data_IF_414687649400
#
_entry.id   IF_414687649400
#
_cell.length_a   1.000
_cell.length_b   1.000
_cell.length_c   1.000
_cell.angle_alpha   90.00
_cell.angle_beta   90.00
_cell.angle_gamma   90.00
#
_symmetry.space_group_name_H-M   'P 1'
#
loop_
_entity.id
_entity.type
_entity.pdbx_description
1 polymer ?
#
# COMPACT_ATOMS: atom_id res chain seq x y z
N UNK A 1 -40.05 -3.63 54.82
CA UNK A 1 -38.97 -2.61 54.52
C UNK A 1 -39.55 -1.10 54.09
N UNK A 2 -39.29 -0.09 55.02
CA UNK A 2 -39.99 0.91 55.25
C UNK A 2 -39.98 1.59 54.07
N UNK A 3 -41.02 2.63 54.22
CA UNK A 3 -41.11 3.48 52.43
C UNK A 3 -40.01 4.57 52.73
N UNK A 4 -40.03 5.11 53.85
CA UNK A 4 -38.54 5.81 54.14
C UNK A 4 -37.34 5.92 53.31
N UNK A 5 -36.88 4.54 52.93
CA UNK A 5 -35.75 3.72 52.41
C UNK A 5 -36.23 3.62 50.74
N UNK A 6 -37.33 4.05 50.34
CA UNK A 6 -37.68 4.43 48.97
C UNK A 6 -37.32 5.59 48.48
N UNK A 7 -38.06 6.40 49.56
CA UNK A 7 -37.80 7.86 49.49
C UNK A 7 -36.44 8.40 49.09
N UNK A 8 -35.49 7.95 49.99
CA UNK A 8 -34.10 8.14 50.27
C UNK A 8 -33.81 7.88 48.77
N UNK A 9 -33.68 6.53 48.26
CA UNK A 9 -33.29 6.12 47.09
C UNK A 9 -33.45 7.17 45.82
N UNK A 10 -35.06 7.38 45.98
CA UNK A 10 -35.41 8.26 44.50
C UNK A 10 -34.96 9.43 44.50
N UNK A 11 -34.92 10.37 45.45
CA UNK A 11 -33.89 11.35 45.51
C UNK A 11 -32.66 11.15 45.65
N UNK A 12 -31.81 10.03 45.65
CA UNK A 12 -30.40 10.34 45.12
C UNK A 12 -30.16 9.63 43.69
N UNK A 13 -31.39 9.05 43.22
CA UNK A 13 -31.22 8.86 42.18
C UNK A 13 -31.45 10.11 41.00
N UNK A 14 -32.21 11.05 41.33
CA UNK A 14 -32.64 11.61 40.95
C UNK A 14 -32.10 12.75 41.20
N UNK A 15 -31.20 13.11 42.22
CA UNK A 15 -29.89 13.83 41.82
C UNK A 15 -28.46 13.04 41.54
N UNK A 16 -28.81 12.07 40.82
CA UNK A 16 -27.26 11.79 40.11
C UNK A 16 -27.37 11.96 38.55
N UNK A 17 -29.02 11.67 38.39
CA UNK A 17 -29.59 12.02 37.09
C UNK A 17 -29.45 13.68 36.16
N UNK A 18 -29.79 14.47 37.44
CA UNK A 18 -29.71 15.44 36.95
C UNK A 18 -28.12 16.05 37.30
N UNK A 19 -27.30 15.60 38.04
CA UNK A 19 -25.66 15.74 37.75
C UNK A 19 -25.22 15.25 36.74
N UNK A 20 -25.38 14.31 36.10
CA UNK A 20 -25.22 13.73 34.40
C UNK A 20 -25.02 14.52 33.59
N UNK A 21 -26.90 15.37 33.94
CA UNK A 21 -26.98 15.92 32.42
C UNK A 21 -26.22 17.42 33.01
N UNK A 22 -26.55 17.97 33.83
CA UNK A 22 -25.73 19.35 34.08
C UNK A 22 -24.24 18.88 33.31
N UNK A 23 -23.70 17.81 34.16
CA UNK A 23 -22.29 17.65 33.75
C UNK A 23 -22.12 17.76 32.44
N UNK A 24 -22.70 16.92 31.42
CA UNK A 24 -22.64 16.48 29.95
C UNK A 24 -22.90 18.06 29.10
N UNK A 25 -23.94 18.74 29.95
CA UNK A 25 -24.41 20.14 29.18
C UNK A 25 -23.02 21.27 29.82
N UNK A 26 -22.27 21.40 30.55
CA UNK A 26 -21.07 21.99 30.93
C UNK A 26 -20.07 21.41 30.00
N UNK A 27 -19.93 20.11 30.09
CA UNK A 27 -18.45 19.93 29.17
C UNK A 27 -18.88 20.32 27.51
N UNK A 28 -19.92 19.79 27.17
CA UNK A 28 -19.94 19.74 25.58
C UNK A 28 -20.36 21.70 25.57
N UNK A 29 -20.26 22.96 26.45
CA UNK A 29 -20.62 23.85 26.34
C UNK A 29 -19.78 24.52 26.50
N UNK A 30 -18.18 23.89 27.15
CA UNK A 30 -16.79 24.66 27.38
C UNK A 30 -15.97 24.72 25.89
N UNK A 31 -15.38 26.21 25.96
CA UNK A 31 -14.40 25.96 24.72
C UNK A 31 -13.26 25.32 25.07
N UNK A 32 -12.48 25.46 26.19
CA UNK A 32 -11.64 24.36 26.22
C UNK A 32 -11.61 22.88 26.33
N UNK A 33 -12.87 22.52 26.44
CA UNK A 33 -13.09 20.85 26.11
C UNK A 33 -12.82 20.25 24.25
N UNK A 34 -13.94 20.93 23.65
CA UNK A 34 -13.76 21.25 22.11
C UNK A 34 -12.12 21.57 21.77
N UNK A 35 -11.43 22.45 22.53
CA UNK A 35 -9.89 22.61 22.14
C UNK A 35 -9.01 21.32 22.23
N UNK A 36 -9.39 20.75 23.61
CA UNK A 36 -8.73 19.35 24.17
C UNK A 36 -9.32 18.29 23.15
N UNK A 37 -10.28 18.06 22.13
CA UNK A 37 -10.89 17.02 21.23
C UNK A 37 -9.87 17.21 20.17
N UNK A 38 -10.07 18.62 19.31
CA UNK A 38 -9.19 18.82 18.32
C UNK A 38 -7.77 18.33 18.61
N UNK A 39 -7.18 18.66 19.81
CA UNK A 39 -5.78 18.38 19.64
C UNK A 39 -5.64 17.21 19.93
N UNK A 40 -6.17 16.36 20.86
CA UNK A 40 -6.05 14.84 20.79
C UNK A 40 -6.48 14.14 19.25
N UNK A 41 -7.28 14.68 18.68
CA UNK A 41 -7.45 14.32 16.95
C UNK A 41 -6.42 14.36 15.92
N UNK A 42 -5.86 15.29 16.26
CA UNK A 42 -4.75 15.77 15.57
C UNK A 42 -3.47 15.43 15.84
N UNK A 43 -3.19 14.67 17.38
CA UNK A 43 -2.29 13.73 17.78
C UNK A 43 -1.98 12.38 17.21
N UNK A 44 -3.66 11.84 17.43
CA UNK A 44 -3.75 10.48 17.18
C UNK A 44 -3.56 10.51 15.37
N UNK A 45 -4.14 12.13 14.68
CA UNK A 45 -3.54 11.27 13.28
C UNK A 45 -2.35 11.52 13.16
N UNK A 46 -1.69 12.30 13.37
CA UNK A 46 -0.19 12.51 13.47
C UNK A 46 0.75 11.08 13.77
N UNK A 47 0.73 10.43 15.05
CA UNK A 47 0.28 9.43 15.77
C UNK A 47 0.31 8.21 14.25
N UNK A 48 -0.59 8.13 13.72
CA UNK A 48 -0.87 6.70 12.41
C UNK A 48 -0.39 7.65 11.61
N UNK A 49 -0.33 8.89 11.14
CA UNK A 49 0.88 9.17 9.81
C UNK A 49 1.91 8.56 10.60
N UNK A 50 2.60 8.82 11.05
CA UNK A 50 4.23 8.56 11.39
C UNK A 50 4.16 7.18 11.56
N UNK A 51 3.27 6.28 12.60
CA UNK A 51 3.13 4.67 12.05
C UNK A 51 3.11 4.22 11.04
N UNK A 52 2.35 4.93 10.03
CA UNK A 52 2.38 4.53 8.84
C UNK A 52 3.08 4.78 7.68
N UNK A 53 3.96 5.56 7.84
CA UNK A 53 5.16 6.19 7.35
C UNK A 53 6.25 5.13 7.73
N UNK A 54 6.45 4.81 9.69
CA UNK A 54 7.20 3.94 9.22
C UNK A 54 7.65 2.31 9.19
N UNK A 55 6.00 2.04 8.90
CA UNK A 55 6.10 1.12 8.74
C UNK A 55 6.21 0.27 6.70
N UNK A 56 5.97 1.83 6.27
CA UNK A 56 6.21 1.66 4.57
C UNK A 56 7.61 1.79 4.65
N UNK A 57 8.69 2.29 5.47
CA UNK A 57 9.78 2.51 5.11
C UNK A 57 10.67 1.20 5.43
N UNK A 58 9.96 0.19 7.08
CA UNK A 58 10.21 -1.00 7.37
C UNK A 58 10.11 -1.83 6.02
N UNK A 59 9.21 -1.72 5.37
CA UNK A 59 8.67 -2.52 4.30
C UNK A 59 9.59 -2.36 3.15
N UNK A 60 9.83 -1.31 2.86
CA UNK A 60 10.92 -0.83 1.57
C UNK A 60 12.41 -1.01 1.78
N UNK A 61 12.72 -1.37 2.69
CA UNK A 61 13.98 -1.25 3.46
C UNK A 61 13.64 -3.12 3.24
N UNK A 62 13.34 -3.78 3.35
CA UNK A 62 13.06 -5.41 3.54
C UNK A 62 12.70 -5.66 1.65
N UNK A 63 11.78 -5.23 0.97
CA UNK A 63 12.09 -5.52 0.04
C UNK A 63 12.80 -5.11 -1.07
N UNK A 64 14.07 -4.06 -0.65
CA UNK A 64 15.04 -3.25 -1.55
C UNK A 64 16.28 -4.54 -1.20
N UNK A 65 16.51 -5.07 -0.08
CA UNK A 65 17.14 -6.05 0.38
C UNK A 65 17.28 -7.58 0.04
N UNK A 66 15.54 -8.04 -0.04
CA UNK A 66 15.71 -9.11 -0.47
C UNK A 66 15.84 -8.95 -2.40
N UNK A 67 15.44 -8.08 -3.24
CA UNK A 67 15.79 -8.37 -4.43
C UNK A 67 16.88 -7.50 -4.52
N UNK A 68 18.08 -7.06 -3.94
CA UNK A 68 19.07 -6.91 -4.01
C UNK A 68 20.27 -8.40 -3.80
N UNK A 69 19.73 -9.08 -2.76
CA UNK A 69 20.59 -10.30 -2.32
C UNK A 69 19.55 -11.47 -3.81
N UNK A 70 18.15 -11.01 -4.17
CA UNK A 70 18.22 -12.33 -4.84
C UNK A 70 18.66 -11.89 -6.69
N UNK A 71 18.66 -10.76 -7.11
CA UNK A 71 19.39 -10.50 -8.14
C UNK A 71 20.87 -10.97 -8.50
N UNK A 72 21.37 -10.90 -6.96
CA UNK A 72 23.05 -11.70 -6.40
C UNK A 72 22.83 -12.92 -7.23
N UNK A 73 21.94 -13.63 -6.63
CA UNK A 73 22.07 -15.18 -6.09
C UNK A 73 21.92 -15.74 -7.80
N UNK A 74 20.71 -15.09 -8.17
CA UNK A 74 20.24 -15.48 -9.44
C UNK A 74 19.89 -14.36 -10.45
N UNK A 75 21.07 -13.53 -11.32
CA UNK A 75 21.01 -12.90 -12.34
C UNK A 75 20.24 -13.12 -13.60
N UNK A 76 19.90 -11.75 -14.04
CA UNK A 76 19.04 -11.82 -15.54
C UNK A 76 19.41 -12.48 -16.50
N UNK A 77 19.36 -13.27 -17.27
CA UNK A 77 20.14 -13.69 -17.98
C UNK A 77 19.89 -12.42 -19.71
N UNK A 78 21.18 -12.28 -19.86
CA UNK A 78 21.33 -11.07 -20.92
C UNK A 78 20.92 -11.52 -22.16
N UNK A 79 21.05 -12.67 -22.64
CA UNK A 79 21.23 -13.77 -23.90
C UNK A 79 19.52 -13.74 -24.76
N UNK A 80 19.55 -13.23 -25.85
CA UNK A 80 17.69 -13.17 -25.89
C UNK A 80 16.98 -14.73 -26.35
N UNK A 81 17.90 -15.72 -26.18
CA UNK A 81 17.32 -17.21 -26.43
C UNK A 81 16.65 -17.51 -25.54
N UNK A 82 17.24 -17.04 -23.86
CA UNK A 82 16.91 -17.40 -22.69
C UNK A 82 15.47 -16.75 -22.12
N UNK A 83 15.60 -15.35 -22.62
CA UNK A 83 14.61 -14.40 -21.95
C UNK A 83 12.94 -15.21 -22.22
N UNK A 84 12.78 -15.78 -22.92
CA UNK A 84 11.38 -16.30 -22.65
C UNK A 84 10.67 -17.64 -21.64
N UNK A 85 11.75 -18.32 -22.26
CA UNK A 85 12.26 -19.21 -21.04
C UNK A 85 12.34 -18.90 -19.33
N UNK A 86 13.27 -17.92 -19.41
CA UNK A 86 13.20 -17.23 -18.00
C UNK A 86 11.82 -16.40 -17.82
N UNK A 87 11.34 -15.79 -18.99
CA UNK A 87 10.10 -15.19 -18.52
C UNK A 87 8.97 -16.25 -18.13
N UNK A 88 8.61 -17.15 -18.56
CA UNK A 88 7.64 -17.82 -17.84
C UNK A 88 8.18 -18.88 -17.02
N UNK A 89 9.27 -19.21 -16.69
CA UNK A 89 9.38 -19.66 -15.55
C UNK A 89 9.11 -18.72 -14.19
N UNK A 90 9.91 -17.26 -14.20
CA UNK A 90 9.85 -16.18 -13.45
C UNK A 90 7.83 -16.31 -12.75
N UNK A 91 7.14 -15.92 -13.97
CA UNK A 91 5.74 -15.75 -14.40
C UNK A 91 4.97 -17.01 -13.39
N UNK A 92 5.86 -18.38 -14.06
CA UNK A 92 4.91 -19.82 -12.80
C UNK A 92 5.31 -19.55 -11.81
N UNK A 93 6.44 -19.16 -11.16
CA UNK A 93 7.07 -19.60 -9.64
C UNK A 93 6.51 -18.41 -9.26
N UNK A 94 6.19 -17.08 -9.90
CA UNK A 94 5.07 -16.11 -8.97
C UNK A 94 3.82 -16.47 -8.65
N UNK A 95 3.34 -16.76 -9.42
CA UNK A 95 2.04 -17.65 -9.48
C UNK A 95 1.82 -18.62 -7.59
N UNK A 96 2.46 -19.12 -8.08
CA UNK A 96 2.86 -20.18 -6.96
C UNK A 96 3.21 -19.68 -6.16
N UNK A 97 4.01 -18.49 -5.72
CA UNK A 97 4.38 -18.32 -4.50
C UNK A 97 3.14 -16.91 -3.52
N UNK A 98 2.72 -16.31 -4.79
CA UNK A 98 2.04 -15.27 -4.46
C UNK A 98 0.67 -15.22 -3.16
N UNK A 99 0.72 -16.56 -2.50
CA UNK A 99 -0.13 -17.29 -1.27
C UNK A 99 0.77 -17.35 -0.10
N UNK A 100 1.90 -17.80 -0.27
CA UNK A 100 2.85 -17.87 0.62
C UNK A 100 4.09 -17.09 0.79
N UNK A 101 4.57 -16.27 -0.23
CA UNK A 101 5.51 -15.47 0.03
C UNK A 101 5.48 -14.28 -1.15
N UNK A 102 4.49 -13.35 -0.38
CA UNK A 102 4.05 -12.37 -1.67
C UNK A 102 5.58 -11.33 -1.70
N UNK A 103 6.61 -11.30 -0.81
CA UNK A 103 7.77 -10.49 -1.54
C UNK A 103 8.55 -11.56 -2.36
N UNK A 104 8.46 -12.94 -2.44
CA UNK A 104 9.78 -13.79 -3.48
C UNK A 104 8.75 -13.71 -4.91
N UNK A 105 7.29 -13.28 -4.29
CA UNK A 105 6.35 -13.28 -5.36
C UNK A 105 6.67 -12.41 -6.49
N UNK A 106 6.64 -11.24 -5.61
CA UNK A 106 6.96 -9.82 -6.05
C UNK A 106 8.27 -9.76 -7.30
N UNK A 107 9.56 -10.21 -6.64
CA UNK A 107 10.53 -10.49 -6.85
C UNK A 107 10.14 -11.32 -8.18
N UNK A 108 9.83 -12.53 -8.69
CA UNK A 108 9.70 -13.19 -9.80
C UNK A 108 8.90 -11.97 -10.82
N UNK A 109 8.08 -11.77 -10.44
CA UNK A 109 6.90 -10.53 -11.18
C UNK A 109 7.66 -9.47 -11.84
N UNK A 110 8.62 -9.15 -11.05
CA UNK A 110 10.10 -8.03 -10.97
C UNK A 110 10.88 -8.81 -11.94
N UNK A 111 11.32 -10.24 -12.14
CA UNK A 111 12.71 -10.57 -12.80
C UNK A 111 11.68 -10.50 -14.64
N UNK A 112 10.52 -11.34 -14.21
CA UNK A 112 9.50 -11.36 -15.88
C UNK A 112 9.63 -9.96 -16.40
N UNK A 113 9.40 -8.84 -15.79
CA UNK A 113 8.91 -7.17 -16.16
C UNK A 113 10.57 -7.32 -16.93
N UNK A 114 11.89 -7.65 -15.92
CA UNK A 114 12.60 -7.29 -16.81
C UNK A 114 13.25 -7.50 -17.82
N UNK A 115 12.55 -8.56 -18.27
CA UNK A 115 13.27 -9.43 -19.54
C UNK A 115 12.44 -9.10 -20.34
N UNK A 116 10.36 -8.67 -20.36
CA UNK A 116 9.54 -8.76 -21.25
C UNK A 116 10.08 -6.98 -22.40
N UNK A 117 9.65 -7.66 -23.19
CA UNK A 117 9.81 -6.43 -24.52
C UNK A 117 8.72 -5.21 -23.97
N UNK A 118 8.10 -5.42 -23.59
CA UNK A 118 7.04 -4.28 -23.60
C UNK A 118 6.54 -4.19 -21.81
N UNK A 119 7.04 -3.35 -21.35
CA UNK A 119 7.21 -3.08 -19.40
C UNK A 119 5.30 -2.48 -19.71
N UNK A 120 4.79 -1.79 -20.12
CA UNK A 120 3.33 -1.39 -20.33
C UNK A 120 2.59 -2.52 -19.86
N UNK A 121 2.62 -2.74 -21.14
CA UNK A 121 1.69 -4.17 -21.51
C UNK A 121 1.65 -5.10 -20.36
N UNK A 122 2.95 -5.49 -19.88
CA UNK A 122 2.74 -6.28 -18.79
C UNK A 122 2.59 -5.48 -17.63
N UNK A 123 3.12 -4.89 -17.31
CA UNK A 123 2.42 -3.93 -16.24
C UNK A 123 0.60 -4.01 -15.92
N UNK A 124 0.27 -3.72 -17.28
CA UNK A 124 -0.91 -3.22 -17.19
C UNK A 124 -2.05 -5.11 -17.09
N UNK A 125 -1.28 -5.70 -17.50
CA UNK A 125 -1.67 -7.36 -16.97
C UNK A 125 -1.73 -7.98 -15.41
N UNK A 126 -0.52 -7.55 -15.02
CA UNK A 126 -0.39 -7.64 -13.38
C UNK A 126 -1.09 -6.74 -12.75
N UNK A 127 -1.44 -5.53 -12.94
CA UNK A 127 -2.60 -4.91 -12.25
C UNK A 127 -3.94 -5.61 -12.09
N UNK A 128 -4.04 -6.61 -13.10
CA UNK A 128 -5.77 -7.12 -13.35
C UNK A 128 -5.43 -8.38 -13.56
N UNK A 129 -4.54 -9.28 -12.77
CA UNK A 129 -4.40 -10.97 -12.08
C UNK A 129 -3.68 -10.69 -11.40
N UNK A 130 -2.98 -9.66 -10.74
CA UNK A 130 -2.06 -10.38 -9.42
C UNK A 130 -3.02 -9.44 -8.70
N UNK A 131 -3.08 -10.30 -7.49
CA UNK A 131 -2.99 -9.67 -6.16
C UNK A 131 -2.74 -8.22 -5.69
N UNK A 132 -3.43 -7.66 -5.23
CA UNK A 132 -3.00 -5.93 -4.78
C UNK A 132 -1.98 -6.21 -4.31
N UNK A 133 -1.69 -6.47 -2.88
CA UNK A 133 -0.58 -6.88 -1.97
C UNK A 133 0.87 -6.88 -2.93
N UNK A 134 0.81 -8.19 -3.77
CA UNK A 134 2.41 -8.46 -4.60
C UNK A 134 2.88 -7.64 -6.08
N UNK A 135 1.34 -6.70 -6.40
CA UNK A 135 1.74 -6.00 -7.10
C UNK A 135 1.92 -4.64 -6.90
N UNK A 136 1.54 -3.81 -5.44
CA UNK A 136 2.08 -2.95 -4.99
C UNK A 136 3.96 -3.16 -4.74
N UNK A 137 4.11 -4.58 -3.99
CA UNK A 137 5.49 -4.89 -3.83
C UNK A 137 6.38 -4.74 -5.21
N UNK A 138 5.56 -5.06 -6.37
CA UNK A 138 6.66 -4.91 -7.56
C UNK A 138 6.43 -3.77 -8.47
N UNK A 139 5.95 -2.70 -7.66
CA UNK A 139 5.61 -1.24 -8.34
C UNK A 139 6.60 -0.44 -7.21
N UNK A 140 6.86 -0.69 -5.87
CA UNK A 140 7.97 -0.66 -4.74
C UNK A 140 9.24 -1.26 -4.97
N UNK A 141 9.53 -2.32 -5.37
CA UNK A 141 10.64 -2.80 -6.30
C UNK A 141 11.44 -1.84 -7.39
N UNK A 142 10.38 -2.06 -8.48
CA UNK A 142 10.16 -0.93 -9.71
C UNK A 142 10.96 0.53 -9.20
N UNK A 143 10.20 1.59 -7.94
CA UNK A 143 10.88 2.44 -7.38
C UNK A 143 11.96 2.97 -6.83
N UNK A 144 12.52 1.72 -6.69
CA UNK A 144 13.74 1.50 -5.66
C UNK A 144 14.65 0.95 -6.92
N UNK A 145 15.05 0.15 -7.78
CA UNK A 145 15.97 -0.07 -8.46
C UNK A 145 14.88 -0.83 -9.85
N UNK A 146 15.19 0.15 -10.85
CA UNK A 146 14.03 0.11 -12.12
C UNK A 146 14.90 -0.72 -12.99
N UNK A 147 13.93 -1.98 -13.58
CA UNK A 147 15.29 -2.72 -14.59
C UNK A 147 15.34 -1.78 -15.53
N UNK A 148 16.24 -2.23 -16.54
CA UNK A 148 16.05 -1.51 -17.78
C UNK A 148 15.44 -1.60 -18.66
N UNK A 149 14.40 -2.01 -18.99
CA UNK A 149 13.29 -2.31 -19.44
C UNK A 149 12.14 -0.96 -19.32
N UNK A 150 12.19 -0.42 -18.20
CA UNK A 150 11.14 -0.17 -17.58
C UNK A 150 12.21 1.52 -18.10
N UNK A 151 13.76 1.31 -17.59
CA UNK A 151 14.25 2.83 -17.59
C UNK A 151 14.56 3.68 -18.64
N UNK A 152 14.21 2.56 -19.93
CA UNK A 152 14.49 3.05 -21.25
C UNK A 152 12.53 3.83 -21.18
N UNK A 153 11.59 3.39 -20.74
CA UNK A 153 10.43 4.12 -20.74
C UNK A 153 10.77 5.50 -19.85
N UNK A 154 11.15 5.45 -19.08
CA UNK A 154 11.05 6.65 -17.92
C UNK A 154 12.08 7.86 -18.96
N UNK A 155 13.33 7.50 -19.68
CA UNK A 155 14.00 8.37 -20.16
C UNK A 155 13.55 8.45 -21.90
N UNK A 156 12.88 7.78 -22.63
CA UNK A 156 12.40 8.29 -24.32
C UNK A 156 11.15 9.27 -23.93
N UNK A 157 10.71 8.75 -22.82
CA UNK A 157 9.45 9.95 -22.68
C UNK A 157 8.57 9.40 -23.31
N UNK A 158 6.82 10.02 -23.15
CA UNK A 158 5.64 9.08 -23.62
C UNK A 158 6.10 9.34 -25.42
N UNK A 159 6.15 7.94 -25.83
CA UNK A 159 6.26 7.88 -27.42
C UNK A 159 5.08 8.33 -27.91
N UNK A 160 5.75 9.67 -28.45
CA UNK A 160 4.65 10.56 -29.53
C UNK A 160 4.11 9.24 -30.28
N UNK A 161 2.47 9.57 -30.43
CA UNK A 161 1.94 8.49 -31.44
C UNK A 161 2.77 8.78 -32.75
N UNK A 162 2.51 7.81 -33.31
CA UNK A 162 3.21 7.37 -34.69
C UNK A 162 2.48 8.09 -35.75
N UNK A 163 3.40 8.85 -36.57
CA UNK A 163 2.32 9.73 -37.39
C UNK A 163 2.04 8.94 -38.53
N UNK A 164 0.61 9.68 -38.80
CA UNK A 164 0.07 8.28 -39.72
C UNK A 164 0.82 8.59 -41.50
N UNK A 165 1.35 7.19 -41.57
CA UNK A 165 2.02 6.64 -42.68
C UNK A 165 1.06 7.12 -43.64
N UNK A 166 1.56 8.13 -44.81
CA UNK A 166 0.81 8.11 -46.23
C UNK A 166 0.68 7.45 -46.83
N UNK A 167 -0.02 5.60 -46.35
CA UNK A 167 -0.76 5.20 -46.89
C UNK A 167 -2.40 5.13 -45.86
N UNK A 168 -2.26 6.11 -45.58
CA UNK A 168 -3.67 5.99 -44.32
C UNK A 168 -4.63 6.66 -45.27
N UNK A 169 -3.78 7.60 -46.24
CA UNK A 169 -4.64 8.89 -46.88
C UNK A 169 -4.87 9.00 -48.43
N UNK A 170 -4.99 7.45 -48.72
CA UNK A 170 -6.28 7.19 -49.98
C UNK A 170 -7.38 6.12 -49.62
#
# INVERSE_FOLDING_TARGET
MSSKTLTFTAIVATAVVGYAVYFDYRRRNSAEFRKSLKKRANKQQKLKEKKDAETKQIKLEAVKSALIADLQANPIPTDLSEREAFFMEQVATGEQKTKDDPIDAAICFYKALAVYPNPTDILGIYQKTVPEDVYELVVMMIAVYPPASVSNILNKGPAAPAAPTEEDLD
#
